data_IF_759597869048
#
_entry.id   IF_759597869048
#
_cell.length_a   1.000
_cell.length_b   1.000
_cell.length_c   1.000
_cell.angle_alpha   90.00
_cell.angle_beta   90.00
_cell.angle_gamma   90.00
#
_symmetry.space_group_name_H-M   'P 1'
#
loop_
_entity.id
_entity.type
_entity.pdbx_description
1 polymer ?
#
# COMPACT_ATOMS: atom_id res chain seq x y z
N UNK A 1 -1.38 -22.50 23.76
CA UNK A 1 -1.44 -21.37 22.88
C UNK A 1 -1.74 -22.29 21.73
N UNK A 2 -2.72 -21.93 20.80
CA UNK A 2 -2.62 -22.51 19.40
C UNK A 2 -1.20 -22.06 18.44
N UNK A 3 -1.00 -23.09 18.00
CA UNK A 3 0.79 -22.61 17.20
C UNK A 3 0.70 -22.45 15.64
N UNK A 4 -0.30 -21.17 15.40
CA UNK A 4 -0.38 -20.96 14.48
C UNK A 4 -0.29 -19.18 14.70
N UNK A 5 0.42 -18.73 13.83
CA UNK A 5 0.55 -16.99 13.62
C UNK A 5 -0.35 -17.29 12.76
N UNK A 6 -1.60 -16.62 12.51
CA UNK A 6 -2.26 -16.33 11.44
C UNK A 6 -1.28 -16.11 10.29
N UNK A 7 -0.82 -16.94 9.22
CA UNK A 7 -0.25 -15.86 8.24
C UNK A 7 -1.91 -15.90 7.32
N UNK A 8 -1.58 -14.74 6.34
CA UNK A 8 -2.67 -14.57 5.36
C UNK A 8 -3.02 -15.86 4.59
N UNK A 9 -3.77 -16.27 3.91
CA UNK A 9 -4.18 -17.65 2.82
C UNK A 9 -3.21 -16.99 1.92
N UNK A 10 -2.05 -17.81 1.63
CA UNK A 10 -1.84 -17.52 0.54
C UNK A 10 -1.60 -18.90 -1.02
N UNK A 11 -2.31 -19.61 -0.57
CA UNK A 11 -2.51 -21.21 -1.49
C UNK A 11 -3.76 -21.19 -1.66
N UNK A 12 -4.93 -21.48 -2.27
CA UNK A 12 -6.55 -22.06 -2.91
C UNK A 12 -6.76 -23.00 -2.38
N UNK A 13 -6.38 -23.60 -1.36
CA UNK A 13 -6.51 -24.57 -0.48
C UNK A 13 -6.95 -23.64 0.88
N UNK A 14 -6.07 -22.83 1.07
CA UNK A 14 -6.36 -22.04 2.34
C UNK A 14 -7.87 -21.62 2.51
N UNK A 15 -7.85 -20.64 1.41
CA UNK A 15 -9.24 -19.73 1.26
C UNK A 15 -10.45 -21.13 1.47
N UNK A 16 -10.39 -22.46 1.11
CA UNK A 16 -11.28 -23.22 1.05
C UNK A 16 -11.45 -24.30 1.68
N UNK A 17 -10.30 -23.61 3.07
CA UNK A 17 -10.26 -25.01 4.42
C UNK A 17 -11.42 -24.65 4.94
N UNK A 18 -12.25 -26.15 5.51
CA UNK A 18 -13.48 -25.90 6.06
C UNK A 18 -13.13 -25.73 7.85
N UNK A 19 -11.83 -26.04 8.06
CA UNK A 19 -11.02 -25.71 9.38
C UNK A 19 -10.62 -24.07 9.75
N UNK A 20 -10.39 -23.63 8.57
CA UNK A 20 -10.18 -22.03 8.85
C UNK A 20 -11.67 -21.22 8.57
N UNK A 21 -12.44 -22.07 7.85
CA UNK A 21 -13.90 -21.09 8.01
C UNK A 21 -14.89 -21.18 9.32
N UNK A 22 -13.93 -22.61 10.49
CA UNK A 22 -14.89 -22.30 10.74
C UNK A 22 -13.95 -21.57 12.53
N UNK A 23 -13.06 -21.13 12.62
CA UNK A 23 -12.32 -20.34 13.56
C UNK A 23 -12.66 -19.03 14.51
N UNK A 24 -13.61 -18.69 13.51
CA UNK A 24 -14.59 -17.73 14.31
C UNK A 24 -15.73 -17.41 13.63
N UNK A 25 -16.59 -16.82 13.74
CA UNK A 25 -18.09 -16.33 13.55
C UNK A 25 -17.95 -15.84 11.79
N UNK A 26 -17.01 -15.15 11.70
CA UNK A 26 -17.13 -14.17 10.32
C UNK A 26 -15.76 -14.56 9.74
N UNK A 27 -15.03 -15.45 9.79
CA UNK A 27 -14.09 -16.52 9.33
C UNK A 27 -14.19 -16.63 7.75
N UNK A 28 -15.50 -17.22 7.33
CA UNK A 28 -15.96 -17.47 6.17
C UNK A 28 -15.63 -16.14 5.07
N UNK A 29 -16.39 -14.84 5.49
CA UNK A 29 -16.07 -13.21 5.00
C UNK A 29 -14.87 -13.35 5.13
N UNK A 30 -14.03 -13.32 5.78
CA UNK A 30 -12.56 -12.85 5.94
C UNK A 30 -11.77 -13.52 4.71
N UNK A 31 -12.29 -14.99 4.37
CA UNK A 31 -11.37 -16.06 3.49
C UNK A 31 -11.45 -15.45 2.11
N UNK A 32 -13.16 -15.05 2.24
CA UNK A 32 -13.79 -14.97 1.13
C UNK A 32 -13.28 -13.39 0.36
N UNK A 33 -13.44 -11.99 1.19
CA UNK A 33 -12.51 -11.20 0.98
C UNK A 33 -11.14 -11.09 0.75
N UNK A 34 -10.44 -11.76 1.64
CA UNK A 34 -8.76 -12.38 1.22
C UNK A 34 -8.61 -12.58 -0.21
N UNK A 35 -9.60 -13.64 -0.59
CA UNK A 35 -9.55 -14.19 -2.01
C UNK A 35 -9.39 -13.32 -2.84
N UNK A 36 -10.74 -12.18 -2.68
CA UNK A 36 -11.29 -11.33 -4.05
C UNK A 36 -9.86 -10.37 -3.90
N UNK A 37 -9.36 -9.45 -2.62
CA UNK A 37 -8.29 -8.76 -3.03
C UNK A 37 -7.41 -9.62 -3.27
N UNK A 38 -7.07 -10.64 -3.37
CA UNK A 38 -5.76 -11.43 -3.80
C UNK A 38 -5.30 -11.47 -5.05
N UNK A 39 -7.02 -11.51 -5.83
CA UNK A 39 -7.23 -11.49 -7.40
C UNK A 39 -6.91 -9.89 -7.99
N UNK A 40 -6.81 -9.28 -7.14
CA UNK A 40 -6.35 -7.83 -8.16
C UNK A 40 -5.44 -7.41 -7.36
N UNK A 41 -4.27 -7.61 -7.69
CA UNK A 41 -3.34 -6.87 -6.97
C UNK A 41 -2.63 -5.19 -7.56
N UNK A 42 -2.51 -4.71 -6.21
CA UNK A 42 -2.11 -3.49 -7.19
C UNK A 42 -0.62 -3.28 -6.51
N UNK A 43 -0.36 -2.66 -7.65
CA UNK A 43 1.47 -2.76 -8.47
C UNK A 43 1.04 -1.26 -7.22
N UNK A 44 3.10 -1.71 -6.72
CA UNK A 44 3.98 -0.71 -5.82
C UNK A 44 4.03 0.44 -6.96
N UNK A 45 4.25 1.72 -6.12
CA UNK A 45 4.88 2.52 -7.06
C UNK A 45 6.48 2.40 -7.28
N UNK A 46 6.43 2.50 -8.28
CA UNK A 46 8.04 1.94 -8.94
C UNK A 46 8.87 2.57 -9.79
N UNK A 47 8.76 4.49 -9.55
CA UNK A 47 9.65 5.84 -10.14
C UNK A 47 10.73 5.91 -9.51
N UNK A 48 11.39 6.51 -9.71
CA UNK A 48 13.10 6.86 -9.11
C UNK A 48 12.33 7.45 -7.85
N UNK A 49 12.86 7.32 -6.69
CA UNK A 49 12.49 8.21 -5.11
C UNK A 49 11.39 7.55 -4.93
N UNK A 50 10.17 6.49 -5.19
CA UNK A 50 9.36 6.51 -4.99
C UNK A 50 9.62 6.05 -3.13
N UNK A 51 10.38 5.62 -2.62
CA UNK A 51 10.86 5.89 -0.89
C UNK A 51 10.92 6.54 -0.53
N UNK A 52 11.46 8.09 -1.10
CA UNK A 52 11.09 8.50 -0.30
C UNK A 52 10.09 9.56 -0.51
N UNK A 53 9.33 9.28 -1.25
CA UNK A 53 7.87 9.98 -1.32
C UNK A 53 7.02 9.20 -0.56
N UNK A 54 6.88 8.24 -0.42
CA UNK A 54 6.66 7.55 1.01
C UNK A 54 7.23 7.40 2.17
N UNK A 55 8.19 7.56 2.65
CA UNK A 55 8.90 8.35 3.52
C UNK A 55 8.57 9.52 4.26
N UNK A 56 8.34 10.66 3.04
CA UNK A 56 8.13 11.80 3.63
C UNK A 56 6.56 11.90 4.06
N UNK A 57 5.74 10.85 3.43
CA UNK A 57 4.51 10.74 3.99
C UNK A 57 4.57 10.39 5.40
N UNK A 58 5.26 8.91 5.80
CA UNK A 58 5.16 8.69 7.07
C UNK A 58 5.47 9.53 8.15
N UNK A 59 6.93 10.64 7.56
CA UNK A 59 6.84 11.13 8.63
C UNK A 59 5.52 12.35 8.87
N UNK A 60 5.05 12.71 7.87
CA UNK A 60 4.02 13.85 8.07
C UNK A 60 2.76 13.05 9.35
N UNK A 61 2.40 11.63 8.88
CA UNK A 61 1.16 10.64 9.72
C UNK A 61 1.98 11.00 11.19
N UNK A 62 3.04 10.29 11.02
CA UNK A 62 4.04 10.52 12.58
C UNK A 62 4.25 11.41 13.36
N UNK A 63 4.02 12.87 12.60
CA UNK A 63 4.12 14.32 13.15
C UNK A 63 2.73 14.92 13.21
N UNK A 64 1.71 13.98 12.59
CA UNK A 64 0.13 14.13 13.15
C UNK A 64 -0.21 13.18 14.18
N UNK A 65 0.17 12.47 14.36
CA UNK A 65 -0.10 11.48 16.02
C UNK A 65 0.53 12.07 17.13
N UNK A 66 1.78 13.04 16.86
CA UNK A 66 2.61 13.32 17.90
C UNK A 66 2.27 15.34 18.04
N UNK A 67 0.60 15.43 17.17
CA UNK A 67 -0.08 17.01 17.57
C UNK A 67 0.41 17.94 16.58
N UNK A 68 1.16 17.64 15.57
CA UNK A 68 1.09 18.62 14.41
C UNK A 68 -0.16 18.82 13.63
N UNK A 69 -0.59 19.97 13.47
CA UNK A 69 -2.18 20.31 12.92
C UNK A 69 -1.68 19.10 11.10
N UNK A 70 -2.81 18.63 10.93
CA UNK A 70 -2.76 18.11 9.25
C UNK A 70 -2.33 18.44 8.20
N UNK A 71 -2.83 19.58 7.99
CA UNK A 71 -2.50 20.55 7.32
C UNK A 71 -1.08 21.60 7.25
N UNK A 72 -0.40 21.57 8.25
CA UNK A 72 1.49 21.72 8.40
C UNK A 72 2.09 20.46 8.12
N UNK A 73 1.25 19.39 8.65
CA UNK A 73 2.44 18.46 8.20
C UNK A 73 2.25 17.62 6.99
N UNK A 74 1.12 17.70 6.20
CA UNK A 74 1.36 17.48 4.66
C UNK A 74 1.67 18.59 3.62
N UNK A 75 1.83 19.78 3.92
CA UNK A 75 2.25 20.72 3.53
C UNK A 75 3.72 20.57 3.44
N UNK A 76 4.40 20.28 4.18
CA UNK A 76 6.05 19.65 4.45
C UNK A 76 5.69 18.42 3.68
N UNK A 77 5.25 17.78 3.97
CA UNK A 77 5.48 16.23 2.68
C UNK A 77 5.46 17.07 1.22
N UNK A 78 4.65 17.93 1.21
CA UNK A 78 4.73 17.76 -0.67
C UNK A 78 5.46 19.03 -0.97
N UNK A 79 6.16 19.94 -0.28
CA UNK A 79 7.32 20.54 -0.06
C UNK A 79 8.76 19.77 -0.20
N UNK A 80 8.57 18.67 0.98
CA UNK A 80 9.55 17.30 0.34
C UNK A 80 9.31 16.46 -1.15
N UNK A 81 8.59 16.28 -1.64
CA UNK A 81 8.02 15.61 -2.77
C UNK A 81 8.55 16.60 -3.81
N UNK A 82 8.10 18.00 -3.69
CA UNK A 82 8.28 18.94 -4.62
C UNK A 82 10.07 18.84 -4.89
N UNK A 83 10.55 18.67 -3.96
CA UNK A 83 12.67 18.49 -3.66
C UNK A 83 12.50 17.68 -4.30
N UNK A 84 12.15 16.02 -4.07
CA UNK A 84 12.72 14.98 -4.61
C UNK A 84 12.05 14.78 -6.03
N UNK A 85 11.47 15.44 -6.79
CA UNK A 85 10.99 15.53 -8.30
C UNK A 85 11.64 16.44 -9.07
N UNK A 86 12.42 17.98 -8.46
CA UNK A 86 13.49 18.89 -8.64
C UNK A 86 14.70 17.95 -8.63
N UNK A 87 14.95 17.51 -7.96
CA UNK A 87 16.43 16.45 -7.49
C UNK A 87 16.36 15.64 -8.69
N UNK A 88 15.37 14.65 -9.08
CA UNK A 88 15.23 13.50 -10.29
C UNK A 88 15.21 14.46 -11.43
N UNK A 89 14.49 14.92 -11.60
CA UNK A 89 14.35 16.25 -13.07
C UNK A 89 12.62 16.11 -13.17
N UNK A 90 12.02 16.99 -13.37
CA UNK A 90 10.58 16.75 -13.32
C UNK A 90 10.25 15.99 -14.94
N UNK A 91 10.70 16.21 -15.51
CA UNK A 91 10.68 15.35 -17.18
C UNK A 91 11.10 14.06 -17.06
N UNK A 92 11.50 13.50 -16.23
CA UNK A 92 11.99 12.15 -16.07
C UNK A 92 11.17 11.62 -15.32
N UNK A 93 10.76 12.17 -14.52
CA UNK A 93 9.68 11.62 -13.11
C UNK A 93 8.46 11.67 -13.90
N UNK A 94 8.02 12.38 -14.47
CA UNK A 94 6.54 12.23 -15.22
C UNK A 94 6.95 11.51 -16.58
N UNK A 95 7.78 11.12 -17.38
CA UNK A 95 7.62 9.94 -18.16
C UNK A 95 7.66 8.42 -17.23
N UNK A 96 8.45 8.34 -16.41
CA UNK A 96 8.30 6.97 -15.23
C UNK A 96 7.64 7.31 -14.51
N UNK A 97 6.40 7.82 -14.23
CA UNK A 97 5.06 8.02 -13.86
C UNK A 97 3.96 7.69 -14.77
N UNK A 98 4.12 7.96 -15.88
CA UNK A 98 3.16 7.71 -17.02
C UNK A 98 3.61 6.40 -17.55
N UNK A 99 4.58 5.68 -17.72
CA UNK A 99 5.56 4.01 -17.59
C UNK A 99 4.41 3.16 -16.75
N UNK A 100 4.96 3.71 -15.27
CA UNK A 100 4.32 2.71 -14.28
C UNK A 100 2.61 2.91 -14.56
N UNK A 101 2.02 4.37 -14.79
CA UNK A 101 0.53 4.32 -14.45
C UNK A 101 -0.07 3.43 -15.94
N UNK A 102 1.29 2.91 -16.83
CA UNK A 102 0.14 2.24 -18.10
C UNK A 102 0.05 1.20 -17.58
N UNK A 103 1.05 0.50 -16.54
CA UNK A 103 0.60 -0.98 -16.08
C UNK A 103 -1.00 -0.83 -15.72
N UNK A 104 -0.84 -2.83 -15.79
CA UNK A 104 -2.51 -3.00 -15.69
C UNK A 104 -3.19 -3.34 -14.05
N UNK A 105 -1.98 -3.09 -13.14
CA UNK A 105 -2.23 -3.08 -11.83
C UNK A 105 -2.14 -1.45 -11.26
N UNK A 106 -1.50 -0.85 -11.97
CA UNK A 106 -1.11 0.82 -11.09
C UNK A 106 -2.56 1.44 -10.79
N UNK A 107 -3.55 1.01 -11.73
CA UNK A 107 -4.85 1.54 -10.99
C UNK A 107 -5.70 0.96 -11.14
N UNK A 108 -6.12 -0.62 -10.19
CA UNK A 108 -6.93 -1.60 -10.29
C UNK A 108 -8.47 -1.28 -10.19
N UNK A 109 -8.67 -1.08 -11.27
CA UNK A 109 -10.60 -1.53 -11.28
C UNK A 109 -11.65 -2.18 -11.00
#
# INVERSE_FOLDING_TARGET
MLPFALRDPYRLSHYASKEYRALWPHAPEYLDTLKSGAEKGLLDLAIPGAREYEEALDRATVAVYAGTPAKEALDKAAAEWDQVTQRIGVDKQRQAYQEWASKPNAYPH
#
